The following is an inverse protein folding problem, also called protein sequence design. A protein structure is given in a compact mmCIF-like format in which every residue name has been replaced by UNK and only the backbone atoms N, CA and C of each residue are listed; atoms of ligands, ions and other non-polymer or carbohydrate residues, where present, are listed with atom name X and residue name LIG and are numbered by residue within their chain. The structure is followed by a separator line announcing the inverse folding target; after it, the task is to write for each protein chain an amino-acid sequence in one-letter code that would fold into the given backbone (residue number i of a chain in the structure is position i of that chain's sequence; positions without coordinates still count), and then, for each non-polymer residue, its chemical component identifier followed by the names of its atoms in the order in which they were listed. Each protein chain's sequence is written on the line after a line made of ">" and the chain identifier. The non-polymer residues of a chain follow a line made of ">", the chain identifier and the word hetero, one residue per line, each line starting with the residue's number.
data_IF_680120926856
#
_entry.id   IF_680120926856
#
_cell.length_a   1.000
_cell.length_b   1.000
_cell.length_c   1.000
_cell.angle_alpha   90.00
_cell.angle_beta   90.00
_cell.angle_gamma   90.00
#
_symmetry.space_group_name_H-M   'P 1'
#
loop_
_entity.id
_entity.type
_entity.pdbx_description
1 polymer ?
#
# COMPACT_ATOMS: atom_id res chain seq x y z
N UNK A 1 -4.67 -31.78 -17.46
CA UNK A 1 -5.28 -30.78 -16.44
C UNK A 1 -4.24 -30.69 -15.11
N UNK A 2 -4.32 -29.35 -14.58
CA UNK A 2 -3.66 -29.06 -13.54
C UNK A 2 -4.69 -29.11 -12.64
N UNK A 3 -4.95 -29.30 -11.20
CA UNK A 3 -5.62 -29.20 -10.07
C UNK A 3 -5.49 -28.20 -9.43
N UNK A 4 -6.48 -27.04 -9.93
CA UNK A 4 -6.57 -25.67 -9.39
C UNK A 4 -6.23 -25.74 -7.55
N UNK A 5 -5.50 -25.30 -6.86
CA UNK A 5 -5.36 -25.65 -5.69
C UNK A 5 -6.14 -25.27 -4.73
N UNK A 6 -6.65 -26.20 -4.01
CA UNK A 6 -7.88 -25.31 -2.98
C UNK A 6 -7.58 -24.20 -2.29
N UNK A 7 -8.23 -23.59 -2.37
CA UNK A 7 -7.61 -21.72 -1.81
C UNK A 7 -8.90 -22.11 -0.52
N UNK A 8 -7.71 -22.22 0.63
CA UNK A 8 -8.35 -22.45 2.23
C UNK A 8 -8.53 -21.07 2.69
N UNK A 9 -10.00 -20.86 2.46
CA UNK A 9 -10.15 -19.08 3.03
C UNK A 9 -11.68 -19.17 4.20
N UNK A 10 -10.61 -18.67 5.42
CA UNK A 10 -11.47 -18.61 6.59
C UNK A 10 -12.46 -16.90 6.08
N UNK A 11 -13.35 -17.15 6.94
CA UNK A 11 -13.66 -15.92 7.07
C UNK A 11 -14.86 -15.78 8.88
N UNK A 12 -14.34 -14.54 9.24
CA UNK A 12 -14.38 -14.39 10.66
C UNK A 12 -14.92 -13.38 10.84
N UNK A 13 -15.74 -12.39 12.09
CA UNK A 13 -15.94 -11.35 12.32
C UNK A 13 -15.15 -10.90 13.65
N UNK A 14 -15.11 -10.03 13.70
CA UNK A 14 -14.42 -8.70 15.07
C UNK A 14 -15.27 -9.32 15.95
N UNK A 15 -14.09 -9.23 17.30
CA UNK A 15 -14.83 -9.53 18.53
C UNK A 15 -15.73 -10.51 18.71
N UNK A 16 -15.40 -11.75 18.28
CA UNK A 16 -16.29 -12.89 18.70
C UNK A 16 -14.96 -13.84 19.65
N UNK A 17 -15.89 -14.88 20.08
CA UNK A 17 -14.93 -15.82 20.99
C UNK A 17 -15.77 -16.95 20.70
N UNK A 18 -15.44 -18.06 19.40
CA UNK A 18 -15.98 -19.19 18.66
C UNK A 18 -14.99 -19.76 18.29
N UNK A 19 -14.23 -19.80 17.83
CA UNK A 19 -13.05 -20.03 17.52
C UNK A 19 -12.47 -21.37 18.05
N UNK A 20 -12.42 -22.50 17.56
CA UNK A 20 -11.07 -23.41 18.61
C UNK A 20 -10.06 -23.26 18.18
N UNK A 21 -8.98 -23.14 18.98
CA UNK A 21 -7.71 -22.67 18.83
C UNK A 21 -6.91 -23.88 18.04
N UNK A 22 -7.37 -25.56 18.36
CA UNK A 22 -6.57 -26.50 18.09
C UNK A 22 -7.19 -26.54 16.37
N UNK A 23 -8.44 -26.54 16.17
CA UNK A 23 -9.05 -26.17 14.19
C UNK A 23 -8.20 -25.62 13.99
N UNK A 24 -8.26 -24.36 14.04
CA UNK A 24 -7.52 -23.23 13.79
C UNK A 24 -5.91 -23.45 13.19
N UNK A 25 -5.52 -24.15 14.22
CA UNK A 25 -3.65 -24.20 14.07
C UNK A 25 -3.74 -25.13 13.18
N UNK A 26 -4.70 -26.32 13.14
CA UNK A 26 -4.99 -27.39 12.13
C UNK A 26 -5.25 -27.06 10.49
N UNK A 27 -5.93 -26.19 10.43
CA UNK A 27 -6.68 -26.16 9.08
C UNK A 27 -5.58 -24.50 8.85
N UNK A 28 -5.01 -23.80 9.44
CA UNK A 28 -4.71 -22.68 9.12
C UNK A 28 -2.90 -22.45 9.53
N UNK A 29 -2.35 -23.49 9.51
CA UNK A 29 -0.97 -23.54 10.02
C UNK A 29 -0.07 -22.52 9.88
N UNK A 30 -0.52 -21.73 8.62
CA UNK A 30 0.80 -20.42 8.38
C UNK A 30 0.20 -19.48 9.47
N UNK A 31 -0.86 -19.27 9.01
CA UNK A 31 -1.66 -17.95 9.38
C UNK A 31 -1.83 -17.98 11.14
N UNK A 32 -1.56 -19.24 11.54
CA UNK A 32 -1.73 -19.34 12.89
C UNK A 32 -0.41 -19.00 13.77
N UNK A 33 0.42 -19.05 13.05
CA UNK A 33 1.65 -19.25 13.55
C UNK A 33 2.02 -18.03 13.40
N UNK A 34 1.39 -16.88 12.28
CA UNK A 34 1.86 -15.82 12.44
C UNK A 34 1.00 -14.64 12.96
N UNK A 35 -0.35 -14.72 13.60
CA UNK A 35 -0.99 -13.88 14.49
C UNK A 35 -1.18 -14.13 15.45
N UNK A 36 -1.24 -15.76 16.25
CA UNK A 36 -1.70 -15.94 17.45
C UNK A 36 -1.08 -15.20 18.52
N UNK A 37 -1.63 -14.68 19.50
CA UNK A 37 -1.04 -14.05 20.72
C UNK A 37 -0.27 -13.12 20.45
N UNK A 38 0.16 -12.50 19.52
CA UNK A 38 0.64 -11.63 18.79
C UNK A 38 0.08 -10.03 19.06
N UNK A 39 0.67 -9.16 19.77
CA UNK A 39 0.40 -7.89 20.41
C UNK A 39 0.71 -7.13 18.90
N UNK A 40 -0.42 -5.92 18.49
CA UNK A 40 -0.42 -5.13 17.54
C UNK A 40 0.87 -4.20 17.41
N UNK A 41 1.73 -4.06 18.27
CA UNK A 41 2.83 -3.58 17.96
C UNK A 41 3.78 -4.39 17.69
N UNK A 42 3.65 -5.66 18.29
CA UNK A 42 5.01 -6.97 17.24
C UNK A 42 4.69 -6.97 15.56
N UNK A 43 3.53 -6.73 15.70
CA UNK A 43 2.83 -7.20 13.99
C UNK A 43 2.82 -6.03 13.55
N UNK A 44 2.75 -4.98 14.05
CA UNK A 44 2.90 -3.29 12.95
C UNK A 44 4.63 -3.14 12.99
N UNK A 45 5.73 -3.71 13.30
CA UNK A 45 7.14 -4.08 13.21
C UNK A 45 7.01 -5.27 11.62
N UNK A 46 6.43 -6.16 11.92
CA UNK A 46 6.47 -6.84 10.55
C UNK A 46 6.30 -6.22 9.28
N UNK A 47 6.85 -6.38 8.54
CA UNK A 47 7.36 -5.48 7.17
C UNK A 47 5.75 -6.14 6.30
N UNK A 48 5.22 -7.88 6.21
CA UNK A 48 5.01 -8.33 5.79
C UNK A 48 3.41 -7.74 6.21
N UNK A 49 2.88 -7.09 7.27
CA UNK A 49 1.76 -6.99 7.57
C UNK A 49 1.13 -5.35 7.47
N UNK A 50 0.72 -4.94 7.10
CA UNK A 50 0.23 -3.44 6.88
C UNK A 50 -1.14 -3.28 7.77
N UNK A 51 -0.82 -2.52 9.03
CA UNK A 51 -1.92 -2.31 9.82
C UNK A 51 -2.01 -0.76 10.08
N UNK A 52 -3.60 -0.09 9.90
CA UNK A 52 -3.62 1.04 9.90
C UNK A 52 -4.51 1.36 11.21
N UNK A 53 -4.39 2.34 11.93
CA UNK A 53 -3.22 3.55 11.81
C UNK A 53 -1.81 3.09 11.85
N UNK A 54 -0.92 3.22 11.32
CA UNK A 54 0.90 3.23 11.72
C UNK A 54 1.58 3.35 12.92
N UNK A 55 0.52 4.38 13.52
CA UNK A 55 0.81 5.24 14.29
C UNK A 55 -0.20 4.66 15.65
N UNK A 56 0.57 3.67 16.48
CA UNK A 56 0.23 3.01 17.55
C UNK A 56 0.26 3.74 18.63
N UNK A 57 1.09 5.28 19.11
CA UNK A 57 1.17 5.80 20.09
C UNK A 57 0.33 7.22 20.60
N UNK A 58 -0.04 7.44 19.14
CA UNK A 58 -1.14 8.49 19.62
C UNK A 58 -2.35 8.41 19.19
N UNK A 59 -2.90 7.16 19.22
CA UNK A 59 -4.48 6.48 18.88
C UNK A 59 -4.96 6.19 20.05
N UNK A 60 -5.45 7.30 21.29
CA UNK A 60 -5.86 6.32 22.48
C UNK A 60 -7.10 5.45 22.73
N UNK A 61 -7.84 5.21 21.37
CA UNK A 61 -8.61 3.57 21.30
C UNK A 61 -7.78 2.84 20.85
N UNK A 62 -6.38 2.77 20.55
CA UNK A 62 -6.03 1.84 20.11
C UNK A 62 -4.78 0.96 21.53
N UNK A 63 -5.05 -0.08 21.43
CA UNK A 63 -3.62 -0.52 22.73
C UNK A 63 -2.94 -1.26 22.02
N UNK A 64 -1.54 -1.04 22.10
CA UNK A 64 -0.84 -1.32 21.87
C UNK A 64 -0.44 -3.13 21.93
N UNK A 65 -0.79 -3.53 23.46
CA UNK A 65 -1.19 -4.82 23.24
C UNK A 65 -2.46 -5.28 22.89
N UNK A 66 -3.14 -4.93 22.37
CA UNK A 66 -4.60 -5.43 21.87
C UNK A 66 -4.09 -6.55 20.79
N UNK A 67 -4.20 -7.72 20.46
CA UNK A 67 -4.08 -8.40 19.48
C UNK A 67 -5.42 -9.28 18.62
N UNK A 68 -4.52 -9.51 17.72
CA UNK A 68 -5.91 -9.56 16.37
C UNK A 68 -6.36 -11.42 16.47
N UNK A 69 -5.31 -11.90 17.36
CA UNK A 69 -6.25 -13.46 17.67
C UNK A 69 -5.57 -13.66 19.23
N UNK A 70 -5.91 -14.05 20.19
CA UNK A 70 -5.84 -14.00 21.41
C UNK A 70 -6.75 -15.57 22.03
N UNK A 71 -5.50 -16.25 22.56
CA UNK A 71 -6.16 -17.12 22.72
C UNK A 71 -6.39 -17.33 24.36
N UNK A 72 -7.88 -17.58 24.68
CA UNK A 72 -8.58 -17.67 26.21
C UNK A 72 -9.10 -18.99 26.20
N UNK A 73 -8.50 -19.80 27.39
CA UNK A 73 -9.39 -21.25 27.25
C UNK A 73 -9.69 -21.80 26.18
N UNK A 74 -8.67 -22.04 25.71
CA UNK A 74 -8.32 -22.76 24.51
C UNK A 74 -9.28 -22.40 22.73
N UNK A 75 -9.98 -21.33 23.27
CA UNK A 75 -10.91 -20.78 21.98
C UNK A 75 -9.89 -19.45 21.80
N UNK A 76 -10.22 -18.56 20.37
CA UNK A 76 -9.50 -17.60 20.18
C UNK A 76 -10.26 -16.71 20.08
N UNK A 77 -10.38 -15.98 20.87
CA UNK A 77 -10.78 -14.11 20.86
C UNK A 77 -10.82 -13.62 19.85
N UNK A 78 -11.44 -12.88 18.48
CA UNK A 78 -11.07 -11.86 17.71
C UNK A 78 -10.83 -10.30 18.39
N UNK A 79 -9.99 -9.70 17.83
CA UNK A 79 -9.76 -8.39 18.44
C UNK A 79 -10.63 -7.37 17.53
N UNK A 80 -10.95 -6.07 18.16
CA UNK A 80 -11.43 -4.95 17.27
C UNK A 80 -10.44 -4.59 15.52
N UNK A 81 -10.57 -5.87 15.07
CA UNK A 81 -9.82 -5.02 13.84
C UNK A 81 -10.52 -6.03 12.43
N UNK A 82 -10.57 -5.44 11.95
CA UNK A 82 -11.24 -5.57 10.53
C UNK A 82 -10.38 -5.87 9.21
N UNK A 83 -10.50 -6.08 8.60
CA UNK A 83 -9.45 -6.52 7.24
C UNK A 83 -8.87 -7.76 6.91
N UNK A 84 -8.09 -8.42 6.13
CA UNK A 84 -7.88 -9.62 5.21
C UNK A 84 -6.03 -9.42 5.46
N UNK A 85 -5.71 -11.13 5.54
CA UNK A 85 -4.51 -11.11 5.40
C UNK A 85 -4.52 -12.39 4.40
N UNK A 86 -3.50 -12.92 3.61
CA UNK A 86 -3.02 -14.26 2.92
C UNK A 86 -1.68 -14.62 3.10
N UNK A 87 -1.58 -15.72 2.92
CA UNK A 87 -0.07 -16.20 3.38
C UNK A 87 -0.15 -17.66 2.64
N UNK A 88 0.47 -17.77 1.26
CA UNK A 88 0.08 -18.19 0.55
C UNK A 88 -1.02 -18.80 -0.04
N UNK A 89 -1.40 -20.42 0.62
CA UNK A 89 -3.06 -20.85 -0.18
C UNK A 89 -3.95 -20.39 0.68
N UNK A 90 -3.69 -20.43 1.84
CA UNK A 90 -4.03 -19.30 3.30
C UNK A 90 -5.24 -18.10 2.90
N UNK A 91 -5.68 -18.03 3.38
CA UNK A 91 -6.83 -16.39 3.36
C UNK A 91 -7.79 -16.67 4.41
N UNK A 92 -7.77 -15.19 4.98
CA UNK A 92 -8.29 -14.91 5.75
C UNK A 92 -9.04 -13.67 5.76
N UNK A 93 -10.27 -13.30 6.36
CA UNK A 93 -10.91 -12.02 6.11
C UNK A 93 -11.53 -11.89 7.55
N UNK A 94 -11.62 -10.51 8.10
CA UNK A 94 -12.30 -10.43 9.44
C UNK A 94 -13.12 -8.84 9.19
N UNK A 95 -14.83 -9.65 9.00
CA UNK A 95 -15.22 -8.15 8.62
C UNK A 95 -15.97 -7.98 10.19
N UNK A 96 -16.49 -6.84 10.11
CA UNK A 96 -17.17 -6.18 10.81
C UNK A 96 -18.39 -7.21 11.19
N UNK A 97 -18.51 -7.37 12.96
CA UNK A 97 -19.79 -7.82 13.69
C UNK A 97 -21.26 -6.88 13.00
N UNK A 98 -21.24 -5.66 12.57
CA UNK A 98 -22.51 -5.20 12.36
C UNK A 98 -22.28 -5.24 10.37
N UNK A 99 -21.65 -5.63 9.87
CA UNK A 99 -21.98 -5.99 8.16
C UNK A 99 -22.48 -7.35 8.47
N UNK A 100 -23.48 -7.29 7.19
CA UNK A 100 -24.59 -7.88 5.90
C UNK A 100 -23.74 -8.89 5.99
N UNK A 101 -24.26 -10.42 5.40
CA UNK A 101 -22.81 -11.68 4.52
C UNK A 101 -22.58 -11.00 3.40
N UNK A 102 -23.47 -10.14 2.84
CA UNK A 102 -23.63 -9.73 1.60
C UNK A 102 -22.90 -8.15 1.51
N UNK A 103 -23.38 -7.10 2.07
CA UNK A 103 -22.38 -6.13 1.93
C UNK A 103 -21.78 -5.23 3.00
N UNK A 104 -20.63 -4.94 3.50
CA UNK A 104 -20.45 -3.92 4.68
C UNK A 104 -20.92 -2.48 4.41
N UNK A 105 -21.69 -2.08 4.88
CA UNK A 105 -22.53 -0.72 4.52
C UNK A 105 -22.15 -0.46 5.98
N UNK A 106 -21.81 -0.63 6.76
CA UNK A 106 -20.87 -0.10 8.14
C UNK A 106 -19.36 0.18 7.84
N UNK A 107 -18.71 -0.43 6.88
CA UNK A 107 -17.82 -0.05 6.64
C UNK A 107 -17.50 1.17 5.55
N UNK A 108 -18.70 1.49 4.63
CA UNK A 108 -18.52 2.64 3.59
C UNK A 108 -18.83 3.86 4.16
N UNK A 109 -19.96 3.40 5.76
CA UNK A 109 -20.27 4.70 6.74
C UNK A 109 -18.86 5.19 6.98
N UNK A 110 -17.98 4.03 7.84
CA UNK A 110 -16.90 4.99 8.36
C UNK A 110 -15.82 5.55 7.66
N UNK A 111 -15.90 4.98 6.46
CA UNK A 111 -15.11 5.60 5.25
C UNK A 111 -15.29 6.89 4.75
N UNK A 112 -16.62 7.21 4.60
CA UNK A 112 -17.17 8.00 4.34
C UNK A 112 -17.07 9.13 5.07
N UNK A 113 -17.43 8.84 6.53
CA UNK A 113 -17.14 10.08 7.72
C UNK A 113 -15.81 10.75 8.25
N UNK A 114 -14.94 9.25 8.35
CA UNK A 114 -13.72 9.17 9.26
C UNK A 114 -12.48 10.27 7.79
N UNK A 115 -12.79 9.86 6.71
CA UNK A 115 -11.92 10.07 5.24
C UNK A 115 -12.19 11.22 4.87
N UNK A 116 -13.44 11.54 5.12
CA UNK A 116 -14.42 12.61 4.44
C UNK A 116 -14.57 12.74 2.88
N UNK A 117 -14.52 11.42 2.11
CA UNK A 117 -14.75 10.81 1.18
C UNK A 117 -16.12 10.45 0.24
N UNK A 118 -17.12 11.56 -0.27
CA UNK A 118 -18.20 10.84 -0.48
C UNK A 118 -18.26 9.79 -2.02
N UNK A 119 -18.68 8.63 -1.53
CA UNK A 119 -18.07 7.39 -1.90
C UNK A 119 -19.95 7.32 -2.19
N UNK A 120 -20.36 8.01 -3.30
CA UNK A 120 -21.67 7.47 -3.95
C UNK A 120 -21.96 7.03 -5.28
N UNK A 121 -20.65 6.09 -5.05
CA UNK A 121 -21.08 4.65 -6.09
C UNK A 121 -19.76 3.81 -5.67
N UNK A 122 -19.98 2.91 -4.76
CA UNK A 122 -19.05 1.38 -4.94
C UNK A 122 -19.73 1.09 -4.95
N UNK A 123 -19.39 0.10 -6.37
CA UNK A 123 -19.50 -0.86 -7.65
C UNK A 123 -19.74 -2.01 -6.44
N UNK A 124 -21.17 -2.16 -6.37
CA UNK A 124 -21.32 -3.65 -5.49
C UNK A 124 -21.27 -4.77 -6.01
N UNK A 125 -20.68 -5.07 -7.57
CA UNK A 125 -20.01 -5.88 -7.96
C UNK A 125 -18.70 -6.79 -7.35
N UNK A 126 -18.09 -5.72 -6.90
CA UNK A 126 -16.60 -6.25 -6.02
C UNK A 126 -16.79 -7.49 -4.70
N UNK A 127 -15.70 -7.96 -5.10
CA UNK A 127 -15.57 -8.95 -4.34
C UNK A 127 -15.01 -8.46 -2.97
N UNK A 128 -15.30 -8.95 -1.88
CA UNK A 128 -15.03 -8.27 -0.28
C UNK A 128 -13.68 -8.01 -0.51
N UNK A 129 -12.37 -8.41 -1.07
CA UNK A 129 -11.27 -8.59 -1.30
C UNK A 129 -10.67 -7.26 -2.13
N UNK A 130 -11.45 -7.20 -3.23
CA UNK A 130 -11.08 -5.45 -3.97
C UNK A 130 -11.74 -4.39 -3.11
N UNK A 131 -12.42 -4.70 -2.60
CA UNK A 131 -13.19 -3.61 -1.56
C UNK A 131 -12.26 -2.94 -0.67
N UNK A 132 -11.44 -4.41 -0.24
CA UNK A 132 -10.41 -3.63 0.83
C UNK A 132 -9.17 -3.12 0.46
N UNK A 133 -8.88 -3.91 -1.17
CA UNK A 133 -8.24 -2.88 -1.85
C UNK A 133 -8.01 -1.60 -2.00
N UNK A 134 -9.74 -1.47 -2.13
CA UNK A 134 -9.99 0.02 -3.01
C UNK A 134 -9.96 1.12 -1.28
N UNK A 135 -9.82 0.26 0.18
CA UNK A 135 -9.33 0.65 1.14
C UNK A 135 -7.89 1.43 0.96
N UNK A 136 -6.92 0.95 0.19
CA UNK A 136 -5.70 1.37 0.02
C UNK A 136 -5.34 2.63 -0.94
N UNK A 137 -6.44 2.46 -1.88
CA UNK A 137 -6.52 3.64 -3.20
C UNK A 137 -7.22 4.41 -2.17
N UNK A 138 -8.13 4.42 -1.14
CA UNK A 138 -8.50 5.93 -0.16
C UNK A 138 -7.40 6.62 0.79
N UNK A 139 -6.32 5.55 1.17
CA UNK A 139 -5.59 5.96 1.86
C UNK A 139 -4.50 6.66 1.29
N UNK A 140 -3.93 6.23 0.13
CA UNK A 140 -2.70 6.95 -0.50
C UNK A 140 -2.96 8.41 -0.58
N UNK A 141 -3.65 9.17 -1.01
CA UNK A 141 -3.62 10.02 -0.90
C UNK A 141 -3.27 10.86 0.78
N UNK A 142 -3.53 10.35 1.40
CA UNK A 142 -3.49 10.97 3.04
C UNK A 142 -1.60 10.84 3.03
N UNK A 143 -1.15 9.41 2.45
CA UNK A 143 -0.21 8.73 2.74
C UNK A 143 0.80 9.95 1.56
N UNK A 144 0.63 10.24 0.65
CA UNK A 144 1.20 11.35 -0.19
C UNK A 144 1.55 12.66 -0.14
N UNK A 145 0.31 13.33 0.85
CA UNK A 145 0.00 14.58 1.24
C UNK A 145 1.15 14.56 2.27
N UNK A 146 0.94 13.84 3.21
CA UNK A 146 1.58 13.57 4.39
C UNK A 146 3.53 13.57 4.18
N UNK A 147 3.50 12.16 3.04
CA UNK A 147 5.57 12.36 2.74
C UNK A 147 6.01 13.85 2.25
N UNK A 148 4.95 14.07 1.04
CA UNK A 148 5.48 15.38 0.16
C UNK A 148 5.33 16.88 1.19
N UNK A 149 4.35 17.02 2.24
CA UNK A 149 4.96 17.80 3.56
C UNK A 149 6.83 18.58 3.48
N UNK A 150 7.66 17.54 3.18
CA UNK A 150 9.05 18.22 3.63
C UNK A 150 9.56 18.32 2.06
N UNK A 151 8.65 18.47 1.35
CA UNK A 151 9.46 18.09 -0.38
C UNK A 151 8.95 17.08 -1.10
N UNK A 152 9.40 17.31 -2.37
CA UNK A 152 9.60 15.81 -3.17
C UNK A 152 10.90 15.52 -2.80
N UNK A 153 10.99 13.95 -3.26
CA UNK A 153 12.48 13.17 -2.85
C UNK A 153 13.04 13.14 -4.27
N UNK A 154 14.38 13.04 -3.61
CA UNK A 154 15.20 13.91 -4.41
C UNK A 154 16.64 12.52 -4.15
N UNK A 155 17.01 11.86 -5.57
CA UNK A 155 18.11 10.87 -5.69
C UNK A 155 19.60 11.88 -6.35
N UNK A 156 20.42 11.25 -5.95
CA UNK A 156 21.92 11.40 -7.19
C UNK A 156 21.72 10.21 -8.15
N UNK A 157 21.86 10.35 -8.91
CA UNK A 157 21.58 9.15 -10.59
C UNK A 157 22.59 9.56 -11.08
N UNK A 158 23.50 8.79 -11.71
CA UNK A 158 25.14 8.91 -12.66
C UNK A 158 23.99 9.34 -13.95
N UNK A 159 24.15 10.18 -14.81
CA UNK A 159 23.90 10.23 -16.36
C UNK A 159 25.05 10.33 -17.24
N UNK A 160 25.19 9.64 -18.21
CA UNK A 160 26.23 9.62 -19.23
C UNK A 160 25.59 10.49 -20.49
N UNK A 161 26.53 11.82 -20.96
CA UNK A 161 26.04 12.36 -22.28
C UNK A 161 27.25 12.48 -22.99
N UNK A 162 26.68 12.75 -23.94
CA UNK A 162 27.85 13.17 -25.34
C UNK A 162 27.14 14.23 -26.29
N UNK A 163 27.98 15.08 -25.54
CA UNK A 163 27.37 16.78 -26.63
C UNK A 163 28.72 17.51 -26.56
N UNK A 164 28.63 18.63 -26.66
CA UNK A 164 29.90 19.79 -26.59
C UNK A 164 29.96 20.46 -25.55
N UNK A 165 28.51 20.29 -24.63
CA UNK A 165 28.52 21.29 -23.32
C UNK A 165 29.13 20.06 -21.99
N UNK A 166 30.23 20.03 -22.04
CA UNK A 166 30.57 18.97 -20.75
C UNK A 166 30.58 19.61 -19.60
N UNK A 167 29.81 18.51 -18.58
CA UNK A 167 30.08 18.93 -17.36
C UNK A 167 30.24 17.27 -16.66
N UNK A 168 31.06 17.77 -16.21
CA UNK A 168 31.93 16.32 -14.65
C UNK A 168 32.66 15.88 -14.91
N UNK A 169 32.67 14.54 -15.15
CA UNK A 169 34.12 13.64 -15.56
C UNK A 169 34.00 13.10 -16.88
N UNK A 170 34.71 13.27 -17.61
CA UNK A 170 35.01 12.67 -19.36
C UNK A 170 35.30 11.23 -18.88
N UNK A 171 34.85 10.35 -20.03
CA UNK A 171 34.31 9.31 -20.03
C UNK A 171 35.54 8.70 -20.73
N UNK A 172 36.58 8.57 -20.70
CA UNK A 172 37.01 8.23 -22.08
C UNK A 172 37.09 7.26 -22.54
N UNK A 173 36.86 6.28 -21.73
CA UNK A 173 35.93 4.67 -23.03
C UNK A 173 34.76 4.91 -23.49
N UNK A 174 33.78 5.70 -23.07
CA UNK A 174 32.54 5.88 -24.08
C UNK A 174 33.47 7.15 -25.04
N UNK A 175 34.06 7.97 -24.91
CA UNK A 175 34.54 8.51 -26.00
C UNK A 175 35.13 8.05 -27.04
N UNK A 176 36.19 7.75 -26.76
CA UNK A 176 37.01 6.74 -28.08
C UNK A 176 36.28 5.92 -28.66
N UNK A 177 34.85 5.67 -27.89
CA UNK A 177 34.39 4.10 -28.62
C UNK A 177 33.14 5.07 -29.59
N UNK A 178 32.40 6.45 -29.33
CA UNK A 178 31.51 6.83 -30.04
C UNK A 178 32.21 8.35 -30.94
N UNK A 179 33.33 8.63 -30.41
CA UNK A 179 33.89 10.62 -31.07
C UNK A 179 35.12 9.91 -31.72
N UNK A 180 35.19 9.16 -32.43
CA UNK A 180 36.73 8.58 -33.36
C UNK A 180 35.66 8.28 -35.15
N UNK A 181 35.85 9.04 -36.10
CA UNK A 181 36.72 10.87 -35.83
C UNK A 181 35.70 11.55 -35.12
N UNK A 182 36.79 12.47 -34.57
CA UNK A 182 36.07 13.45 -33.81
C UNK A 182 34.85 14.97 -34.31
N UNK A 183 33.75 14.87 -33.81
CA UNK A 183 32.54 15.50 -34.51
C UNK A 183 32.10 16.93 -33.75
N UNK A 184 33.49 17.41 -32.52
CA UNK A 184 32.78 18.02 -31.50
C UNK A 184 32.09 17.77 -30.08
N UNK A 185 31.84 16.37 -30.37
CA UNK A 185 30.68 15.61 -28.51
C UNK A 185 31.64 15.26 -28.23
N UNK A 186 31.79 15.34 -26.59
CA UNK A 186 32.42 14.69 -26.28
C UNK A 186 31.81 13.78 -24.85
N UNK A 187 32.22 12.37 -24.73
CA UNK A 187 31.10 11.82 -23.30
C UNK A 187 31.59 11.99 -22.57
N UNK A 188 30.90 12.02 -21.42
CA UNK A 188 31.07 12.37 -20.44
C UNK A 188 29.64 11.76 -18.96
N UNK A 189 29.97 12.36 -17.64
CA UNK A 189 29.28 11.56 -17.28
C UNK A 189 29.39 12.79 -15.90
N UNK A 190 28.08 13.09 -15.41
CA UNK A 190 27.78 13.78 -14.25
C UNK A 190 26.84 12.82 -13.38
N UNK A 191 27.48 13.59 -11.99
CA UNK A 191 25.95 13.19 -10.83
C UNK A 191 24.83 14.12 -10.47
N UNK A 192 23.90 14.24 -10.97
CA UNK A 192 22.73 15.24 -10.89
C UNK A 192 21.68 14.50 -9.86
N UNK A 193 21.06 15.69 -8.83
CA UNK A 193 20.18 15.58 -8.30
C UNK A 193 18.90 15.36 -8.42
N UNK A 194 18.56 14.28 -9.17
CA UNK A 194 17.12 14.52 -9.87
C UNK A 194 16.02 14.49 -8.74
N UNK A 195 14.79 14.29 -9.44
CA UNK A 195 13.47 13.69 -8.42
C UNK A 195 13.39 12.50 -9.69
N UNK A 196 13.32 12.54 -11.05
CA UNK A 196 13.13 11.32 -11.64
C UNK A 196 13.93 10.08 -11.64
N UNK A 197 13.32 9.75 -10.44
CA UNK A 197 13.97 7.93 -9.92
C UNK A 197 12.86 6.95 -9.69
N UNK A 198 13.40 5.95 -9.23
CA UNK A 198 12.49 5.12 -8.86
C UNK A 198 11.81 4.60 -8.24
N UNK A 199 11.12 5.55 -7.27
CA UNK A 199 10.33 5.68 -6.33
C UNK A 199 9.49 6.47 -6.98
N UNK A 200 9.64 7.59 -6.99
CA UNK A 200 9.21 8.85 -7.68
C UNK A 200 8.42 8.51 -8.94
N UNK A 201 8.99 7.62 -9.53
CA UNK A 201 8.39 6.78 -10.97
C UNK A 201 6.90 5.99 -10.61
N UNK A 202 7.73 5.17 -9.69
CA UNK A 202 6.60 4.47 -8.72
C UNK A 202 5.35 4.94 -8.12
N UNK A 203 5.69 6.14 -7.33
CA UNK A 203 3.97 6.86 -6.82
C UNK A 203 3.81 7.27 -8.16
N UNK A 204 4.45 8.08 -9.01
CA UNK A 204 3.88 8.62 -10.55
C UNK A 204 3.03 7.52 -11.30
N UNK A 205 2.81 6.50 -11.81
CA UNK A 205 2.47 5.44 -11.96
C UNK A 205 1.25 4.82 -11.32
N UNK A 206 1.37 4.93 -9.45
CA UNK A 206 0.58 4.41 -9.12
C UNK A 206 -0.33 5.35 -9.02
N UNK A 207 -0.16 6.71 -9.15
CA UNK A 207 -1.48 7.85 -9.07
C UNK A 207 -1.91 7.68 -10.77
N UNK A 208 -1.81 7.40 -11.78
CA UNK A 208 -1.96 7.37 -13.15
C UNK A 208 -2.87 6.24 -12.63
N UNK A 209 -2.42 4.69 -12.63
CA UNK A 209 -3.50 3.86 -12.06
C UNK A 209 -4.62 4.46 -11.75
N UNK A 210 -4.39 4.76 -10.61
CA UNK A 210 -5.65 5.23 -9.58
C UNK A 210 -6.58 6.03 -10.81
N UNK A 211 -6.12 6.76 -11.41
CA UNK A 211 -6.98 8.36 -11.93
C UNK A 211 -7.56 7.05 -12.94
N UNK A 212 -6.85 6.07 -13.80
CA UNK A 212 -7.82 4.96 -14.93
C UNK A 212 -8.93 4.50 -14.69
N UNK A 213 -9.07 4.24 -12.77
CA UNK A 213 -10.29 3.10 -12.78
C UNK A 213 -11.41 4.20 -12.80
N UNK A 214 -12.17 4.23 -13.38
CA UNK A 214 -13.58 4.38 -13.80
C UNK A 214 -14.80 5.16 -13.06
N UNK A 215 -14.65 4.75 -11.68
CA UNK A 215 -15.43 4.46 -10.41
C UNK A 215 -15.55 4.97 -9.27
N UNK A 216 -13.83 5.17 -9.00
CA UNK A 216 -13.63 5.87 -8.16
C UNK A 216 -12.13 6.43 -7.96
N UNK A 217 -11.11 6.67 -8.40
CA UNK A 217 -10.22 6.91 -8.30
C UNK A 217 -10.20 8.30 -8.74
N UNK A 218 -10.51 8.93 -9.57
CA UNK A 218 -10.22 9.75 -9.91
C UNK A 218 -11.40 10.96 -9.10
N UNK A 219 -12.50 10.79 -8.37
CA UNK A 219 -12.85 11.48 -7.22
C UNK A 219 -12.12 11.16 -6.15
N UNK A 220 -11.00 10.36 -5.76
CA UNK A 220 -10.41 10.53 -4.62
C UNK A 220 -9.58 10.91 -4.56
N UNK A 221 -8.98 11.20 -5.61
CA UNK A 221 -7.57 11.97 -5.86
C UNK A 221 -7.96 13.58 -6.07
N UNK A 222 -9.41 13.93 -6.59
CA UNK A 222 -9.87 15.32 -6.61
C UNK A 222 -10.41 15.76 -5.52
N UNK A 223 -10.91 15.20 -4.44
CA UNK A 223 -11.58 15.41 -3.87
C UNK A 223 -10.53 16.10 -2.33
N UNK A 224 -9.34 16.29 -2.22
CA UNK A 224 -7.72 16.91 -1.68
C UNK A 224 -7.63 17.51 -2.69
N UNK A 225 -8.01 19.38 -2.42
CA UNK A 225 -7.42 20.61 -3.18
C UNK A 225 -5.98 20.16 -3.24
N UNK A 226 -5.37 19.86 -2.22
CA UNK A 226 -3.74 20.03 -2.02
C UNK A 226 -3.28 18.37 -2.71
N UNK A 227 -4.31 18.02 -2.88
CA UNK A 227 -3.56 16.70 -3.65
C UNK A 227 -3.41 16.81 -5.35
N UNK A 228 -4.09 17.38 -5.57
CA UNK A 228 -4.09 17.75 -7.23
C UNK A 228 -2.53 19.03 -7.35
N UNK A 229 -2.40 19.63 -6.50
CA UNK A 229 -1.28 20.36 -6.84
C UNK A 229 0.48 19.42 -6.78
N UNK A 230 0.07 18.33 -5.93
CA UNK A 230 1.32 17.55 -5.50
C UNK A 230 1.24 16.90 -6.53
N UNK A 231 0.41 15.81 -6.95
CA UNK A 231 -0.21 15.06 -7.87
C UNK A 231 0.38 15.95 -9.48
N UNK A 232 0.15 17.31 -9.51
CA UNK A 232 0.64 17.84 -11.09
C UNK A 232 2.07 18.12 -10.56
N UNK A 233 2.33 18.41 -9.81
CA UNK A 233 3.99 18.54 -9.74
C UNK A 233 4.95 17.33 -9.34
N UNK A 234 4.03 16.35 -8.99
CA UNK A 234 4.71 14.65 -9.37
C UNK A 234 5.05 14.55 -10.49
N UNK A 235 3.76 14.69 -11.37
CA UNK A 235 3.61 14.36 -12.80
C UNK A 235 4.76 15.34 -14.01
N UNK A 236 5.02 16.78 -13.45
CA UNK A 236 5.87 17.69 -14.02
C UNK A 236 7.53 17.17 -13.75
N UNK A 237 7.72 16.39 -12.54
CA UNK A 237 8.99 16.43 -12.37
C UNK A 237 9.48 14.73 -12.48
N UNK A 238 8.63 14.03 -12.95
CA UNK A 238 8.47 12.55 -13.58
C UNK A 238 8.05 12.78 -15.09
N UNK A 239 8.70 12.92 -15.82
CA UNK A 239 8.19 12.84 -17.52
C UNK A 239 8.72 11.16 -17.87
#
# INVERSE_FOLDING_TARGET
>A
MTMKAMKTMMRITDNQHKIIKEKFVEEYPKLSNLLLDRTLESLSQDERIFIFPNDLTHTPDLDKDQKIFETVNQKIKTGNVIGFLGYGQERLTISSRFSDESNDHFLHYLLNKVLHINLTSLDVALSREERLYQLLVYLFPKYLQAAIRKGLYKEYHRFSHNDSNVKGVIDVRSHLKKNLPFTGNIAYATREFTYDNPLMQLVRHTIEYIKNQKSIGQGVLDNLSTSRENVSEIVRVTP
#
